data_IF_258823503686
#
_entry.id   IF_258823503686
#
_cell.length_a   1.000
_cell.length_b   1.000
_cell.length_c   1.000
_cell.angle_alpha   90.00
_cell.angle_beta   90.00
_cell.angle_gamma   90.00
#
_symmetry.space_group_name_H-M   'P 1'
#
loop_
_entity.id
_entity.type
_entity.pdbx_description
1 polymer ?
#
# COMPACT_ATOMS: atom_id res chain seq x y z
N UNK A 1 9.62 -24.77 5.24
CA UNK A 1 9.08 -23.61 4.09
C UNK A 1 7.84 -22.99 4.41
N UNK A 2 7.62 -21.73 5.28
CA UNK A 2 6.43 -20.75 4.92
C UNK A 2 5.75 -20.66 4.06
N UNK A 3 5.26 -21.54 3.26
CA UNK A 3 4.10 -20.87 2.38
C UNK A 3 3.71 -19.33 2.66
N UNK A 4 4.28 -18.26 1.84
CA UNK A 4 3.72 -17.18 2.18
C UNK A 4 1.88 -17.10 1.69
N UNK A 5 1.01 -17.33 2.35
CA UNK A 5 0.02 -17.40 2.05
C UNK A 5 -0.76 -16.53 1.12
N UNK A 6 -1.62 -16.92 0.60
CA UNK A 6 -2.46 -16.55 -0.73
C UNK A 6 -2.80 -14.34 -0.23
N UNK A 7 -2.24 -14.20 -1.61
CA UNK A 7 -2.35 -12.73 -1.84
C UNK A 7 -3.30 -12.35 -1.66
N UNK A 8 -3.71 -11.42 -0.05
CA UNK A 8 -5.06 -11.37 0.53
C UNK A 8 -6.28 -10.08 -0.93
N UNK A 9 -4.53 -9.31 -1.86
CA UNK A 9 -5.38 -8.05 -2.49
C UNK A 9 -5.44 -8.51 -3.97
N UNK A 10 -5.51 -10.12 -4.42
CA UNK A 10 -5.76 -10.08 -5.61
C UNK A 10 -7.28 -10.29 -6.03
N UNK A 11 -8.50 -10.66 -5.38
CA UNK A 11 -9.39 -9.98 -5.62
C UNK A 11 -9.86 -8.23 -5.92
N UNK A 12 -8.69 -7.29 -4.97
CA UNK A 12 -9.06 -5.79 -5.75
C UNK A 12 -8.73 -5.33 -7.12
N UNK A 13 -10.05 -4.89 -8.09
CA UNK A 13 -9.81 -4.23 -9.26
C UNK A 13 -8.38 -3.54 -8.58
N UNK A 14 -7.39 -3.34 -9.90
CA UNK A 14 -6.78 -2.40 -10.42
C UNK A 14 -6.97 -0.80 -9.77
N UNK A 15 -7.72 -0.01 -9.71
CA UNK A 15 -8.35 1.02 -8.87
C UNK A 15 -8.36 0.97 -7.49
N UNK A 16 -8.89 -0.26 -6.84
CA UNK A 16 -9.08 -0.40 -5.67
C UNK A 16 -7.48 -0.78 -5.31
N UNK A 17 -6.24 -1.72 -5.89
CA UNK A 17 -5.21 -1.69 -5.07
C UNK A 17 -4.56 -0.42 -5.35
N UNK A 18 -4.27 0.26 -6.00
CA UNK A 18 -3.84 1.41 -6.45
C UNK A 18 -4.12 2.30 -5.28
N UNK A 19 -5.37 2.44 -4.95
CA UNK A 19 -6.24 2.90 -3.80
C UNK A 19 -5.58 2.99 -2.52
N UNK A 20 -5.90 1.32 -1.90
CA UNK A 20 -5.93 0.69 -1.10
C UNK A 20 -3.71 1.35 -0.80
N UNK A 21 -3.46 1.06 -2.13
CA UNK A 21 -1.86 0.75 -1.51
C UNK A 21 -1.56 2.38 -1.54
N UNK A 22 -1.89 3.34 -1.75
CA UNK A 22 -1.77 4.83 -1.38
C UNK A 22 -2.88 5.27 0.03
N UNK A 23 -3.81 4.97 0.56
CA UNK A 23 -4.14 4.75 1.73
C UNK A 23 -2.78 4.15 2.93
N UNK A 24 -2.70 2.98 2.57
CA UNK A 24 -1.94 2.75 3.57
C UNK A 24 -0.24 3.05 3.66
N UNK A 25 -0.21 3.20 2.78
CA UNK A 25 1.33 4.39 2.33
C UNK A 25 1.32 5.63 3.37
N UNK A 26 -0.18 6.08 3.51
CA UNK A 26 -0.08 7.56 4.25
C UNK A 26 -0.32 7.49 5.50
N UNK A 27 -0.77 6.25 5.94
CA UNK A 27 -0.73 5.60 7.47
C UNK A 27 0.48 5.13 7.93
N UNK A 28 1.07 4.43 7.21
CA UNK A 28 2.75 4.29 7.31
C UNK A 28 3.84 5.58 8.01
N UNK A 29 3.58 6.22 6.44
CA UNK A 29 4.24 7.95 7.39
C UNK A 29 3.75 7.93 8.11
N UNK A 30 2.30 8.41 8.81
CA UNK A 30 2.17 9.01 10.02
C UNK A 30 2.44 7.96 11.31
N UNK A 31 2.56 6.79 11.14
CA UNK A 31 3.12 6.03 11.92
C UNK A 31 4.45 6.00 12.59
N UNK A 32 5.52 6.47 11.55
CA UNK A 32 6.86 6.73 11.43
C UNK A 32 6.90 7.76 11.91
N UNK A 33 6.07 8.80 11.86
CA UNK A 33 6.12 9.83 13.07
C UNK A 33 5.84 9.87 14.13
N UNK A 34 5.26 9.12 14.29
CA UNK A 34 4.48 8.88 15.89
C UNK A 34 5.81 7.83 16.92
N UNK A 35 6.44 7.54 16.38
CA UNK A 35 7.34 6.32 16.56
C UNK A 35 6.63 5.04 17.10
N UNK A 36 5.58 4.75 17.00
CA UNK A 36 4.84 3.60 17.12
C UNK A 36 5.36 2.04 16.48
N UNK A 37 6.87 1.65 16.16
CA UNK A 37 6.96 0.76 15.74
C UNK A 37 6.38 -0.62 16.00
N UNK A 38 5.98 -1.07 16.74
CA UNK A 38 5.35 -2.68 16.70
C UNK A 38 4.01 -2.21 15.80
N UNK A 39 3.24 -1.27 15.20
CA UNK A 39 1.83 -1.21 14.57
C UNK A 39 2.81 -0.60 13.27
N UNK A 40 4.20 -0.36 12.85
CA UNK A 40 4.69 0.61 11.94
C UNK A 40 5.10 -0.55 10.98
N UNK A 41 5.94 -1.89 11.90
CA UNK A 41 6.01 -2.52 10.94
C UNK A 41 4.85 -3.89 10.78
N UNK A 42 4.02 -4.11 11.61
CA UNK A 42 3.02 -4.96 10.90
C UNK A 42 2.12 -3.90 9.81
N UNK A 43 1.94 -2.91 9.36
CA UNK A 43 1.45 -1.79 8.76
C UNK A 43 2.77 -1.91 7.33
N UNK A 44 4.02 -1.83 7.47
CA UNK A 44 4.69 -1.86 6.79
C UNK A 44 4.87 -3.04 5.95
N UNK A 45 4.57 -4.71 6.32
CA UNK A 45 3.99 -5.96 5.74
C UNK A 45 3.26 -5.95 4.90
N UNK A 46 1.80 -5.20 5.14
CA UNK A 46 0.64 -4.92 4.23
C UNK A 46 1.17 -4.30 2.63
N UNK A 47 1.50 -3.03 3.10
CA UNK A 47 2.30 -1.88 2.14
C UNK A 47 3.55 -2.86 1.33
N UNK A 48 3.98 -3.86 1.67
CA UNK A 48 4.81 -4.37 1.02
C UNK A 48 4.25 -5.27 0.03
N UNK A 49 2.88 -6.14 0.79
CA UNK A 49 2.42 -7.13 -0.04
C UNK A 49 1.52 -6.28 -1.46
N UNK A 50 1.14 -5.10 -1.09
CA UNK A 50 0.54 -4.58 -1.86
C UNK A 50 1.36 -3.55 -3.48
N UNK A 51 2.95 -3.44 -2.74
CA UNK A 51 3.48 -3.21 -3.77
C UNK A 51 4.00 -4.38 -4.29
N UNK A 52 4.16 -5.18 -3.75
CA UNK A 52 4.51 -6.96 -4.87
C UNK A 52 3.29 -6.90 -6.04
N UNK A 53 1.45 -6.99 -5.33
CA UNK A 53 1.08 -7.32 -6.34
C UNK A 53 0.69 -5.95 -7.41
N UNK A 54 0.84 -4.81 -7.57
CA UNK A 54 1.15 -3.82 -8.36
C UNK A 54 2.00 -4.06 -9.08
N UNK A 55 3.12 -4.63 -8.82
CA UNK A 55 4.58 -4.85 -9.73
C UNK A 55 3.84 -6.30 -9.91
N UNK A 56 3.41 -6.93 -9.71
CA UNK A 56 2.39 -8.35 -10.21
C UNK A 56 1.62 -8.08 -11.34
N UNK A 57 0.90 -7.33 -11.43
CA UNK A 57 0.12 -6.99 -12.35
C UNK A 57 0.65 -5.75 -13.33
N UNK A 58 1.73 -5.60 -13.33
CA UNK A 58 2.95 -4.65 -14.33
C UNK A 58 1.89 -2.64 -13.95
N UNK A 59 1.26 -2.40 -13.05
CA UNK A 59 0.59 -1.57 -12.50
C UNK A 59 1.61 -0.27 -11.96
N UNK A 60 1.43 1.05 -12.87
CA UNK A 60 2.06 1.89 -12.37
C UNK A 60 0.85 2.84 -11.74
N UNK A 61 1.81 3.30 -10.42
CA UNK A 61 1.13 4.21 -9.47
C UNK A 61 1.29 5.26 -10.17
N UNK A 62 0.79 6.37 -10.66
CA UNK A 62 0.91 7.71 -11.09
C UNK A 62 1.06 8.69 -10.69
N UNK A 63 1.93 9.22 -10.79
CA UNK A 63 2.31 10.46 -9.95
C UNK A 63 1.10 11.73 -10.36
N UNK A 64 0.42 11.81 -11.06
CA UNK A 64 -1.10 12.43 -11.44
C UNK A 64 -1.89 12.10 -10.30
N UNK A 65 -2.18 10.65 -10.20
CA UNK A 65 -3.08 10.27 -8.55
C UNK A 65 -2.38 10.61 -7.62
N UNK A 66 -1.46 10.80 -7.27
CA UNK A 66 -0.61 11.50 -5.57
C UNK A 66 -1.36 12.38 -5.46
N UNK A 67 -0.35 13.51 -6.45
CA UNK A 67 -0.78 14.61 -6.80
C UNK A 67 -2.34 15.13 -6.19
N UNK A 68 -3.38 14.61 -7.09
CA UNK A 68 -4.79 14.95 -7.38
C UNK A 68 -5.14 14.90 -5.83
N UNK A 69 -4.91 13.95 -5.37
CA UNK A 69 -5.35 13.36 -3.36
C UNK A 69 -4.59 14.51 -2.48
N UNK A 70 -3.40 14.71 -2.99
CA UNK A 70 -2.24 15.73 -1.99
C UNK A 70 -3.06 17.35 -2.03
N UNK A 71 -3.27 17.73 -3.38
CA UNK A 71 -4.10 19.07 -3.45
C UNK A 71 -5.32 19.16 -3.69
N UNK A 72 -6.44 18.07 -3.84
CA UNK A 72 -8.03 18.22 -3.23
C UNK A 72 -8.44 18.15 -1.91
N UNK A 73 -7.51 18.98 -1.36
CA UNK A 73 -8.16 18.74 -0.19
C UNK A 73 -9.36 19.97 0.28
#
# INVERSE_FOLDING_TARGET
MNKIKLYPYINLTNDQLIDCTIKEMDKLKTLSKHENLLKYEKRKHVVNQLIIEIKRRNLKIKKPLLVRRIFNK
#
